data_IF_944316214898
#
_entry.id   IF_944316214898
#
_cell.length_a   1.000
_cell.length_b   1.000
_cell.length_c   1.000
_cell.angle_alpha   90.00
_cell.angle_beta   90.00
_cell.angle_gamma   90.00
#
_symmetry.space_group_name_H-M   'P 1'
#
loop_
_entity.id
_entity.type
_entity.pdbx_description
1 polymer ?
#
# COMPACT_ATOMS: atom_id res chain seq x y z
N UNK A 1 15.84 5.29 22.57
CA UNK A 1 15.60 5.14 21.17
C UNK A 1 13.96 5.53 20.61
N UNK A 2 14.25 6.58 20.00
CA UNK A 2 12.37 6.81 19.15
C UNK A 2 12.67 6.24 17.67
N UNK A 3 11.47 5.65 16.96
CA UNK A 3 11.32 5.45 15.70
C UNK A 3 10.48 6.08 15.20
N UNK A 4 10.53 6.83 13.67
CA UNK A 4 9.56 7.00 12.90
C UNK A 4 8.85 6.07 11.73
N UNK A 5 7.69 5.89 11.63
CA UNK A 5 7.74 5.01 10.25
C UNK A 5 7.21 5.70 8.92
N UNK A 6 8.01 5.83 7.65
CA UNK A 6 7.50 6.63 6.55
C UNK A 6 6.73 5.27 5.78
N UNK A 7 5.19 5.69 5.88
CA UNK A 7 4.76 4.25 4.31
C UNK A 7 5.40 4.98 2.75
N UNK A 8 5.48 4.29 2.23
CA UNK A 8 6.05 4.55 0.71
C UNK A 8 4.93 3.98 -0.08
N UNK A 9 4.44 4.85 -0.96
CA UNK A 9 3.52 4.37 -1.95
C UNK A 9 4.01 3.58 -3.27
N UNK A 10 3.42 2.38 -4.12
CA UNK A 10 3.48 1.66 -4.72
C UNK A 10 4.01 2.44 -6.00
N UNK A 11 4.68 2.19 -6.91
CA UNK A 11 5.35 2.49 -8.21
C UNK A 11 5.45 1.45 -9.31
N UNK A 12 5.04 1.52 -10.49
CA UNK A 12 5.33 0.16 -11.47
C UNK A 12 6.50 0.92 -12.15
N UNK A 13 7.43 0.39 -11.23
CA UNK A 13 9.00 0.80 -11.78
C UNK A 13 9.22 -0.15 -13.37
N UNK A 14 8.44 -1.68 -13.61
CA UNK A 14 8.31 -2.52 -14.65
C UNK A 14 7.86 -1.59 -15.84
N UNK A 15 7.45 -0.38 -15.98
CA UNK A 15 7.00 0.69 -16.98
C UNK A 15 7.50 1.46 -17.05
N UNK A 16 8.54 1.76 -16.42
CA UNK A 16 9.19 2.76 -16.67
C UNK A 16 10.73 2.51 -17.30
N UNK A 17 10.94 3.45 -17.92
CA UNK A 17 12.37 3.45 -19.05
C UNK A 17 13.63 3.85 -17.73
N UNK A 18 14.95 3.01 -17.83
CA UNK A 18 15.64 2.94 -17.18
C UNK A 18 16.32 4.29 -16.76
N UNK A 19 15.91 5.47 -17.52
CA UNK A 19 16.54 6.52 -17.11
C UNK A 19 15.69 6.86 -15.89
N UNK A 20 14.46 6.86 -16.31
CA UNK A 20 13.25 7.12 -15.26
C UNK A 20 13.62 6.55 -13.34
N UNK A 21 14.03 5.18 -14.06
CA UNK A 21 14.15 3.98 -12.32
C UNK A 21 15.77 4.94 -12.19
N UNK A 22 16.61 5.07 -12.67
CA UNK A 22 17.80 5.56 -12.17
C UNK A 22 17.80 6.99 -11.27
N UNK A 23 16.67 7.96 -11.61
CA UNK A 23 16.60 9.18 -11.22
C UNK A 23 15.60 8.95 -9.88
N UNK A 24 14.86 7.83 -9.89
CA UNK A 24 14.04 7.63 -8.83
C UNK A 24 14.22 7.43 -7.37
N UNK A 25 15.60 6.15 -8.27
CA UNK A 25 16.95 5.29 -7.02
C UNK A 25 17.26 6.42 -6.60
N UNK A 26 18.00 7.47 -7.46
CA UNK A 26 19.08 8.82 -6.84
C UNK A 26 18.26 9.44 -5.74
N UNK A 27 17.02 9.49 -5.78
CA UNK A 27 15.96 10.56 -4.86
C UNK A 27 15.98 9.52 -3.30
N UNK A 28 15.44 8.36 -3.56
CA UNK A 28 15.71 7.66 -2.68
C UNK A 28 17.11 7.56 -1.61
N UNK A 29 18.69 7.18 -2.70
CA UNK A 29 19.38 7.67 -2.06
C UNK A 29 19.59 9.02 -1.37
N UNK A 30 19.40 9.67 -1.92
CA UNK A 30 19.55 11.01 -1.65
C UNK A 30 18.44 11.24 -0.36
N UNK A 31 17.68 10.86 -0.28
CA UNK A 31 16.79 10.79 1.29
C UNK A 31 17.91 10.63 2.48
N UNK A 32 18.18 8.91 2.27
CA UNK A 32 19.10 8.30 3.11
C UNK A 32 19.86 9.30 3.67
N UNK A 33 20.91 10.46 2.70
CA UNK A 33 21.89 11.38 3.06
C UNK A 33 21.18 12.22 4.22
N UNK A 34 19.93 12.43 4.38
CA UNK A 34 19.62 13.51 4.97
C UNK A 34 19.76 12.79 6.51
N UNK A 35 19.91 11.47 7.21
CA UNK A 35 20.06 10.85 8.36
C UNK A 35 21.30 11.26 8.58
N UNK A 36 21.26 12.22 10.09
CA UNK A 36 22.15 12.64 10.91
C UNK A 36 23.52 11.25 11.56
N UNK A 37 24.45 11.91 12.04
CA UNK A 37 25.49 10.92 12.38
C UNK A 37 24.69 9.98 13.37
N UNK A 38 23.73 10.19 14.24
CA UNK A 38 23.23 9.59 15.22
C UNK A 38 21.78 9.08 14.97
N UNK A 39 21.63 8.61 13.54
CA UNK A 39 20.75 8.17 13.16
C UNK A 39 20.54 7.04 12.44
N UNK A 40 19.38 6.16 12.15
CA UNK A 40 20.13 4.88 10.96
C UNK A 40 18.57 4.82 10.59
N UNK A 41 18.47 4.39 9.41
CA UNK A 41 17.13 4.08 8.65
C UNK A 41 17.32 2.21 8.84
N UNK A 42 16.22 1.42 8.35
CA UNK A 42 15.97 0.22 7.99
C UNK A 42 15.04 0.69 6.77
N UNK A 43 14.95 -0.15 5.46
CA UNK A 43 13.68 0.05 4.61
C UNK A 43 13.09 -1.41 4.72
N UNK A 44 11.97 -1.82 5.11
CA UNK A 44 11.21 -2.77 5.00
C UNK A 44 10.15 -3.04 3.95
N UNK A 45 10.45 -4.27 3.51
CA UNK A 45 9.05 -4.65 2.60
C UNK A 45 8.04 -5.55 3.30
N UNK A 46 6.65 -5.56 3.00
CA UNK A 46 5.81 -6.36 3.94
C UNK A 46 4.68 -6.58 2.46
N UNK A 47 5.04 -7.98 2.20
CA UNK A 47 4.17 -8.59 1.25
C UNK A 47 2.99 -9.38 2.14
N UNK A 48 1.60 -8.65 1.61
CA UNK A 48 -0.17 -9.08 2.28
C UNK A 48 -0.37 -9.76 1.04
N UNK A 49 -1.07 -10.85 1.35
CA UNK A 49 -1.85 -11.44 0.41
C UNK A 49 -2.96 -10.40 -0.10
N UNK A 50 -3.61 -10.23 -1.55
CA UNK A 50 -4.35 -9.37 -1.72
C UNK A 50 -5.68 -10.39 -1.36
N UNK A 51 -6.62 -9.28 -0.69
CA UNK A 51 -7.93 -10.16 -0.49
C UNK A 51 -8.81 -9.64 -1.72
N UNK A 52 -9.23 -10.49 -2.82
CA UNK A 52 -10.18 -10.00 -3.54
C UNK A 52 -12.03 -10.49 -3.53
N UNK A 53 -11.98 -10.75 -2.21
CA UNK A 53 -13.49 -11.13 -1.78
C UNK A 53 -14.37 -9.83 -1.42
N UNK A 54 -13.58 -9.21 -1.22
CA UNK A 54 -14.64 -7.77 -1.31
C UNK A 54 -14.75 -7.40 -2.82
N UNK A 55 -13.97 -7.39 -3.40
CA UNK A 55 -14.40 -6.68 -4.60
C UNK A 55 -15.02 -7.68 -4.80
N UNK A 56 -15.12 -8.86 -5.08
CA UNK A 56 -15.94 -9.93 -5.65
C UNK A 56 -17.42 -9.66 -5.24
N UNK A 57 -17.86 -9.23 -3.31
CA UNK A 57 -18.79 -8.81 -3.18
C UNK A 57 -19.22 -7.51 -3.51
N UNK A 58 -18.56 -6.28 -3.29
CA UNK A 58 -19.17 -5.07 -4.19
C UNK A 58 -19.45 -5.59 -5.77
N UNK A 59 -18.95 -6.26 -6.51
CA UNK A 59 -19.21 -6.91 -8.12
C UNK A 59 -20.97 -7.79 -7.88
N UNK A 60 -21.02 -8.21 -6.84
CA UNK A 60 -21.83 -9.34 -6.52
C UNK A 60 -23.34 -7.99 -6.11
N UNK A 61 -23.23 -7.53 -5.45
CA UNK A 61 -24.11 -6.31 -4.79
C UNK A 61 -24.76 -5.32 -6.11
N UNK A 62 -23.61 -5.07 -6.87
CA UNK A 62 -23.94 -4.12 -7.98
C UNK A 62 -24.40 -4.86 -9.21
N UNK A 63 -24.35 -6.42 -9.24
CA UNK A 63 -25.34 -7.34 -10.34
C UNK A 63 -26.52 -7.59 -9.24
N UNK A 64 -26.92 -7.94 -8.07
CA UNK A 64 -28.00 -7.60 -7.87
C UNK A 64 -28.80 -6.36 -7.41
N UNK A 65 -28.53 -5.31 -7.76
CA UNK A 65 -28.98 -3.97 -8.30
C UNK A 65 -29.60 -3.44 -9.22
N UNK A 66 -28.43 -4.45 -10.06
CA UNK A 66 -28.72 -4.38 -11.80
C UNK A 66 -29.92 -5.14 -12.14
N UNK A 67 -30.35 -6.05 -11.70
CA UNK A 67 -31.56 -7.05 -11.68
C UNK A 67 -32.62 -6.10 -11.46
N UNK A 68 -32.37 -5.26 -10.42
CA UNK A 68 -34.10 -4.80 -9.53
C UNK A 68 -33.89 -3.45 -10.27
N UNK A 69 -32.80 -2.66 -11.17
CA UNK A 69 -33.23 -1.74 -11.83
C UNK A 69 -34.29 -1.37 -12.57
N UNK A 70 -34.66 -0.28 -13.09
CA UNK A 70 -36.24 0.08 -14.23
C UNK A 70 -35.29 0.23 -15.31
N UNK A 71 -33.76 0.15 -15.91
CA UNK A 71 -33.01 0.25 -16.96
C UNK A 71 -33.37 -0.85 -17.75
N UNK A 72 -33.42 -0.23 -19.26
CA UNK A 72 -33.72 -0.95 -20.76
C UNK A 72 -32.72 -2.25 -20.81
N UNK A 73 -33.96 -3.18 -21.18
CA UNK A 73 -32.90 -4.59 -21.43
C UNK A 73 -31.11 -4.71 -21.61
N UNK A 74 -31.14 -3.78 -23.03
CA UNK A 74 -30.10 -4.28 -24.19
C UNK A 74 -28.77 -3.40 -22.94
N UNK A 75 -29.08 -2.56 -22.31
CA UNK A 75 -28.06 -1.79 -21.14
C UNK A 75 -28.21 -2.89 -20.31
N UNK A 76 -28.95 -3.26 -19.36
CA UNK A 76 -28.61 -4.05 -18.20
C UNK A 76 -27.92 -5.11 -18.48
N UNK A 77 -28.30 -6.22 -20.26
CA UNK A 77 -27.00 -7.34 -20.26
C UNK A 77 -25.76 -6.68 -20.81
N UNK A 78 -25.87 -5.75 -21.81
CA UNK A 78 -24.48 -4.78 -21.50
C UNK A 78 -23.24 -4.79 -20.08
N UNK A 79 -23.99 -4.54 -19.28
CA UNK A 79 -23.77 -4.19 -17.88
C UNK A 79 -23.48 -5.33 -17.36
N UNK A 80 -24.33 -6.15 -17.43
CA UNK A 80 -24.43 -7.69 -17.05
C UNK A 80 -23.05 -8.64 -17.00
N UNK A 81 -22.82 -8.30 -18.87
CA UNK A 81 -21.96 -9.05 -18.78
C UNK A 81 -20.29 -8.35 -18.53
N UNK A 82 -20.42 -6.97 -18.42
CA UNK A 82 -19.14 -6.52 -18.21
C UNK A 82 -18.69 -7.24 -16.58
N UNK A 83 -19.73 -7.19 -15.64
CA UNK A 83 -19.47 -7.08 -14.41
C UNK A 83 -19.08 -9.07 -13.79
N UNK A 84 -19.86 -9.72 -15.36
CA UNK A 84 -19.30 -11.20 -15.14
C UNK A 84 -18.33 -11.53 -15.48
N UNK A 85 -17.45 -10.85 -16.16
CA UNK A 85 -16.51 -11.03 -16.97
C UNK A 85 -15.05 -10.53 -16.02
N UNK A 86 -15.58 -9.48 -15.21
CA UNK A 86 -14.49 -9.21 -13.70
C UNK A 86 -15.11 -10.43 -12.65
N UNK A 87 -15.93 -10.39 -12.39
CA UNK A 87 -15.90 -11.94 -11.17
C UNK A 87 -15.20 -13.26 -12.05
N UNK A 88 -15.11 -13.36 -13.19
CA UNK A 88 -14.42 -14.49 -13.75
C UNK A 88 -13.05 -14.35 -14.03
N UNK A 89 -12.51 -12.91 -14.25
CA UNK A 89 -10.86 -12.27 -14.08
C UNK A 89 -10.98 -12.55 -12.70
N UNK A 90 -11.40 -11.89 -11.29
CA UNK A 90 -11.05 -12.43 -9.92
C UNK A 90 -11.23 -14.18 -9.55
N UNK A 91 -11.63 -14.74 -9.87
CA UNK A 91 -11.72 -16.23 -10.13
C UNK A 91 -10.63 -17.09 -10.59
N UNK A 92 -10.12 -16.25 -11.96
CA UNK A 92 -8.54 -16.31 -12.58
C UNK A 92 -7.79 -16.66 -11.31
N UNK A 93 -7.78 -14.96 -10.89
CA UNK A 93 -6.66 -14.68 -10.07
C UNK A 93 -6.45 -15.45 -8.72
N UNK A 94 -7.86 -15.49 -8.21
CA UNK A 94 -7.59 -16.34 -7.28
C UNK A 94 -6.92 -17.93 -7.20
N UNK A 95 -7.46 -18.36 -8.08
CA UNK A 95 -6.86 -20.02 -8.55
C UNK A 95 -5.71 -19.95 -8.63
N UNK A 96 -4.91 -19.47 -9.83
CA UNK A 96 -3.59 -19.28 -10.50
C UNK A 96 -2.41 -19.08 -9.28
N UNK A 97 -2.58 -18.10 -8.45
CA UNK A 97 -1.61 -17.86 -7.32
C UNK A 97 -2.37 -16.62 -5.98
N UNK A 98 -1.62 -17.45 -5.13
CA UNK A 98 -2.07 -15.82 -3.78
C UNK A 98 -1.51 -15.01 -4.67
N UNK A 99 -1.62 -13.92 -4.91
CA UNK A 99 -0.95 -12.76 -5.21
C UNK A 99 -0.76 -11.88 -3.74
N UNK A 100 0.14 -10.84 -4.19
CA UNK A 100 0.39 -10.09 -2.79
C UNK A 100 0.78 -8.87 -3.20
N UNK A 101 0.56 -7.82 -2.27
CA UNK A 101 0.28 -6.65 -2.23
C UNK A 101 2.12 -6.34 -2.03
N UNK A 102 2.95 -5.67 -2.01
CA UNK A 102 4.40 -5.13 -1.61
C UNK A 102 3.86 -3.63 -1.14
N UNK A 103 4.04 -3.61 0.62
CA UNK A 103 4.35 -1.79 1.14
C UNK A 103 5.31 -1.87 1.61
N UNK A 104 5.51 -0.68 0.84
CA UNK A 104 7.39 -0.31 1.53
C UNK A 104 7.47 0.63 2.76
N UNK A 105 8.65 0.64 3.44
CA UNK A 105 8.27 1.31 4.51
C UNK A 105 10.14 1.87 4.84
N UNK A 106 9.82 3.10 5.00
CA UNK A 106 11.32 3.53 5.52
C UNK A 106 11.26 3.71 7.55
N UNK A 107 11.88 2.88 8.30
CA UNK A 107 11.84 3.57 10.09
C UNK A 107 13.08 4.36 9.99
N UNK A 108 12.83 5.22 11.02
CA UNK A 108 14.09 6.24 10.93
C UNK A 108 14.05 6.27 12.22
N UNK A 109 15.50 6.15 12.97
CA UNK A 109 15.24 5.83 14.46
C UNK A 109 16.56 6.78 14.95
N UNK A 110 16.17 7.49 16.14
CA UNK A 110 17.08 8.45 16.57
C UNK A 110 17.02 8.44 18.23
N UNK A 111 17.71 9.02 18.46
CA UNK A 111 17.80 9.70 20.33
C UNK A 111 16.71 10.53 20.67
N UNK A 112 17.16 12.03 19.76
CA UNK A 112 16.20 13.09 19.82
C UNK A 112 14.57 12.98 19.02
N UNK A 113 13.80 12.65 19.90
CA UNK A 113 12.40 12.84 18.87
C UNK A 113 11.87 13.97 17.84
N UNK A 114 11.97 15.17 18.57
CA UNK A 114 12.20 16.38 17.71
C UNK A 114 12.93 16.40 16.30
N UNK A 115 14.24 16.23 16.39
CA UNK A 115 14.99 15.88 15.49
C UNK A 115 14.97 14.91 14.58
N UNK A 116 14.48 13.67 15.29
CA UNK A 116 14.03 12.50 14.45
C UNK A 116 12.38 12.95 13.47
N UNK A 117 11.55 13.44 13.99
CA UNK A 117 10.12 14.15 13.37
C UNK A 117 10.88 15.05 12.19
N UNK A 118 11.49 16.24 12.39
CA UNK A 118 12.27 17.33 11.06
C UNK A 118 13.06 15.95 10.25
N UNK A 119 13.55 14.97 11.12
CA UNK A 119 14.24 14.72 9.49
C UNK A 119 13.79 13.35 8.66
N UNK A 120 12.33 12.60 9.50
CA UNK A 120 11.59 12.18 8.76
C UNK A 120 10.34 12.52 8.09
N UNK A 121 10.06 13.71 7.94
CA UNK A 121 9.59 14.41 7.04
C UNK A 121 10.45 15.11 5.98
N UNK A 122 11.45 15.38 6.26
CA UNK A 122 12.50 15.90 5.03
C UNK A 122 12.63 14.66 4.72
N UNK A 123 13.18 13.18 4.88
CA UNK A 123 13.00 12.12 3.97
C UNK A 123 11.59 11.78 3.25
N UNK A 124 10.76 12.01 4.18
CA UNK A 124 9.34 11.24 3.17
C UNK A 124 9.28 12.98 1.95
N UNK A 125 9.58 14.06 2.61
CA UNK A 125 9.57 14.79 1.31
C UNK A 125 10.58 14.71 0.16
N UNK A 126 11.42 14.47 0.49
CA UNK A 126 12.85 13.98 -0.38
C UNK A 126 11.97 12.29 -1.59
N UNK A 127 11.50 11.87 -1.08
CA UNK A 127 11.58 10.46 -1.80
C UNK A 127 9.95 11.05 -2.16
N UNK A 128 9.10 12.14 -2.00
CA UNK A 128 7.79 11.98 -2.82
C UNK A 128 8.21 12.87 -4.08
N UNK A 129 9.81 13.78 -4.16
CA UNK A 129 10.20 13.97 -5.58
C UNK A 129 10.35 13.45 -6.52
N UNK A 130 10.65 11.89 -6.13
CA UNK A 130 10.48 10.84 -7.02
C UNK A 130 9.24 10.06 -7.98
N UNK A 131 7.98 10.50 -7.22
CA UNK A 131 6.32 10.92 -7.27
C UNK A 131 5.71 9.83 -7.07
N UNK A 132 6.57 9.14 -5.65
CA UNK A 132 6.37 8.01 -4.80
C UNK A 132 5.37 8.58 -4.01
N UNK A 133 4.23 8.23 -3.76
CA UNK A 133 3.56 8.88 -2.30
C UNK A 133 3.53 8.31 -1.18
N UNK A 134 4.26 9.52 -0.29
CA UNK A 134 4.82 8.98 1.11
C UNK A 134 3.55 8.82 2.58
N UNK A 135 3.33 8.69 3.49
CA UNK A 135 2.78 9.00 4.39
C UNK A 135 3.86 8.78 5.75
N UNK A 136 3.75 9.89 6.45
CA UNK A 136 4.53 9.55 7.86
C UNK A 136 3.40 8.53 8.88
N UNK A 137 3.53 7.87 8.95
CA UNK A 137 2.44 7.03 10.18
C UNK A 137 2.45 7.65 11.68
N UNK A 138 1.47 7.80 12.24
CA UNK A 138 0.89 8.55 12.96
C UNK A 138 1.43 7.30 14.10
N UNK A 139 1.32 6.91 15.30
CA UNK A 139 1.48 6.56 16.10
C UNK A 139 0.61 5.30 16.28
N UNK A 140 -0.83 5.16 16.15
CA UNK A 140 -1.73 4.50 15.75
C UNK A 140 -1.47 3.02 15.05
N UNK A 141 -1.31 4.21 13.27
CA UNK A 141 -0.55 3.38 12.63
C UNK A 141 0.35 2.76 12.76
N UNK A 142 1.39 3.87 13.31
CA UNK A 142 3.16 2.84 13.42
C UNK A 142 2.77 1.79 14.49
N UNK A 143 1.66 1.48 15.23
CA UNK A 143 1.46 0.38 16.53
C UNK A 143 1.05 -0.84 15.78
N UNK A 144 0.20 -0.82 14.62
CA UNK A 144 -0.82 -1.47 13.85
C UNK A 144 0.95 -2.23 12.49
N UNK A 145 1.18 -1.16 12.38
CA UNK A 145 2.58 -1.95 11.26
C UNK A 145 4.02 -2.42 12.24
N UNK A 146 3.75 -2.06 13.47
CA UNK A 146 5.26 -2.89 14.27
C UNK A 146 4.38 -4.11 14.55
N UNK A 147 2.95 -4.38 14.65
CA UNK A 147 2.36 -5.55 15.07
C UNK A 147 2.40 -6.53 13.65
N UNK A 148 2.32 -6.26 12.93
CA UNK A 148 2.27 -6.80 11.62
C UNK A 148 3.63 -7.13 10.93
N UNK A 149 4.83 -6.39 11.15
CA UNK A 149 6.08 -6.73 11.42
C UNK A 149 6.51 -7.98 11.80
N UNK A 150 6.34 -7.93 12.84
CA UNK A 150 6.73 -8.93 14.26
C UNK A 150 5.63 -10.43 14.64
N UNK A 151 4.83 -10.13 13.70
CA UNK A 151 3.61 -11.23 13.61
C UNK A 151 3.79 -12.71 12.99
N UNK A 152 4.11 -13.45 12.72
CA UNK A 152 4.02 -14.73 11.86
C UNK A 152 2.72 -15.23 11.40
N UNK A 153 1.40 -15.28 12.20
CA UNK A 153 0.44 -15.06 11.24
C UNK A 153 -0.36 -13.49 11.32
N UNK A 154 -0.69 -12.99 10.06
CA UNK A 154 -1.24 -12.02 9.63
C UNK A 154 -3.08 -12.64 9.34
N UNK A 155 -3.85 -12.36 10.81
CA UNK A 155 -5.20 -12.52 10.49
C UNK A 155 -6.16 -10.94 10.53
N UNK A 156 -6.28 -11.28 9.11
CA UNK A 156 -7.45 -9.54 8.84
C UNK A 156 -8.25 -9.23 9.21
N UNK A 157 -8.92 -10.31 10.37
CA UNK A 157 -10.17 -10.12 11.09
C UNK A 157 -9.50 -9.02 12.01
N UNK A 158 -8.20 -8.87 12.38
CA UNK A 158 -7.95 -7.36 13.60
C UNK A 158 -7.31 -6.50 12.99
N UNK A 159 -7.48 -5.88 11.65
CA UNK A 159 -7.44 -4.69 10.77
C UNK A 159 -8.33 -3.92 11.22
N UNK A 160 -9.76 -4.67 11.26
CA UNK A 160 -11.23 -3.99 11.50
C UNK A 160 -11.40 -3.36 13.37
N UNK A 161 -10.63 -4.18 13.58
CA UNK A 161 -11.08 -3.80 15.43
C UNK A 161 -9.67 -2.52 15.77
N UNK A 162 -9.07 -2.06 14.66
CA UNK A 162 -8.20 -1.43 15.53
C UNK A 162 -8.20 -0.10 14.70
N UNK A 163 -9.33 0.33 13.66
CA UNK A 163 -9.87 1.52 12.67
C UNK A 163 -10.86 1.80 13.20
N UNK A 164 -11.43 1.62 14.57
CA UNK A 164 -12.79 1.73 15.35
C UNK A 164 -12.12 2.62 16.59
#
# INVERSE_FOLDING_TARGET
MFGRVIKIGQKNFGIEDVVQQNIDINYIANALKLLDANQSADIIKIDRPVNLDGFAKDIFDKLSALRESDEYSDIKDIRRGILQERIDRIDKLNNIRKQYLSDYYIIVYGRNELDLESTAINIAGEVAKSGLSTKLLGQRDAAVFLKYSFSRNFDEREEKDIAD
#
